data_IF_783066643494
#
_entry.id   IF_783066643494
#
_cell.length_a   1.000
_cell.length_b   1.000
_cell.length_c   1.000
_cell.angle_alpha   90.00
_cell.angle_beta   90.00
_cell.angle_gamma   90.00
#
_symmetry.space_group_name_H-M   'P 1'
#
loop_
_entity.id
_entity.type
_entity.pdbx_description
1 polymer ?
#
# COMPACT_ATOMS: atom_id res chain seq x y z
N UNK A 1 -20.13 -23.17 -10.98
CA UNK A 1 -21.70 -23.62 -10.91
C UNK A 1 -22.08 -24.41 -12.16
N UNK A 2 -23.03 -25.42 -11.66
CA UNK A 2 -23.58 -26.35 -13.09
C UNK A 2 -25.08 -25.94 -13.06
N UNK A 3 -25.34 -26.24 -14.31
CA UNK A 3 -26.49 -26.06 -14.80
C UNK A 3 -26.89 -27.06 -15.69
N UNK A 4 -28.29 -27.23 -15.79
CA UNK A 4 -29.01 -28.95 -16.47
C UNK A 4 -29.37 -28.73 -17.49
N UNK A 5 -28.40 -29.31 -18.50
CA UNK A 5 -28.87 -29.37 -20.10
C UNK A 5 -30.10 -29.29 -20.48
N UNK A 6 -31.32 -30.34 -20.03
CA UNK A 6 -32.64 -30.15 -19.93
C UNK A 6 -33.73 -29.29 -19.29
N UNK A 7 -33.42 -29.12 -18.17
CA UNK A 7 -34.76 -27.96 -17.66
C UNK A 7 -33.60 -26.89 -17.28
N UNK A 8 -32.70 -26.21 -17.46
CA UNK A 8 -32.14 -24.93 -17.02
C UNK A 8 -32.13 -24.83 -15.60
N UNK A 9 -32.18 -26.09 -14.43
CA UNK A 9 -31.81 -25.66 -13.36
C UNK A 9 -30.07 -25.60 -13.32
N UNK A 10 -30.02 -24.71 -11.79
CA UNK A 10 -28.58 -24.22 -11.36
C UNK A 10 -28.16 -25.45 -9.91
N UNK A 11 -27.30 -25.69 -9.99
CA UNK A 11 -26.65 -26.03 -9.15
C UNK A 11 -24.88 -25.78 -8.08
N UNK A 12 -24.69 -25.83 -7.29
CA UNK A 12 -23.85 -25.67 -6.65
C UNK A 12 -22.56 -26.30 -6.86
N UNK A 13 -21.21 -26.90 -6.71
CA UNK A 13 -20.72 -28.18 -6.87
C UNK A 13 -20.91 -29.30 -5.76
N UNK A 14 -20.81 -28.76 -4.46
CA UNK A 14 -21.40 -30.15 -3.75
C UNK A 14 -22.84 -30.68 -4.06
N UNK A 15 -23.90 -30.06 -4.42
CA UNK A 15 -24.87 -30.68 -4.90
C UNK A 15 -24.54 -31.47 -6.30
N UNK A 16 -23.66 -30.65 -6.88
CA UNK A 16 -23.83 -31.56 -8.36
C UNK A 16 -22.85 -32.61 -8.09
N UNK A 17 -22.21 -32.65 -7.14
CA UNK A 17 -21.22 -33.93 -7.24
C UNK A 17 -22.04 -35.03 -5.95
N UNK A 18 -22.44 -34.83 -5.26
CA UNK A 18 -23.48 -35.79 -4.53
C UNK A 18 -24.56 -36.22 -5.44
N UNK A 19 -25.16 -35.58 -6.34
CA UNK A 19 -25.81 -36.07 -7.55
C UNK A 19 -25.38 -36.77 -8.80
N UNK A 20 -23.71 -37.05 -8.98
CA UNK A 20 -23.28 -37.71 -9.76
C UNK A 20 -23.47 -37.53 -11.38
N UNK A 21 -23.54 -36.00 -11.18
CA UNK A 21 -23.17 -34.86 -12.48
C UNK A 21 -24.78 -34.86 -12.54
N UNK A 22 -25.43 -35.43 -12.50
CA UNK A 22 -27.44 -35.89 -13.01
C UNK A 22 -28.67 -34.87 -12.40
N UNK A 23 -29.23 -34.58 -13.09
CA UNK A 23 -30.51 -33.33 -12.23
C UNK A 23 -31.37 -34.06 -11.65
N UNK A 24 -32.44 -33.39 -11.07
CA UNK A 24 -33.53 -34.53 -10.17
C UNK A 24 -34.24 -35.82 -11.21
N UNK A 25 -34.77 -36.28 -10.19
CA UNK A 25 -35.07 -37.95 -10.59
C UNK A 25 -36.07 -37.86 -11.72
N UNK A 26 -36.87 -36.77 -11.55
CA UNK A 26 -37.80 -36.60 -13.19
C UNK A 26 -37.73 -36.00 -13.96
N UNK A 27 -36.28 -35.31 -14.06
CA UNK A 27 -35.67 -34.41 -15.34
C UNK A 27 -34.94 -35.28 -16.07
N UNK A 28 -33.81 -35.95 -15.50
CA UNK A 28 -32.89 -37.11 -15.82
C UNK A 28 -31.37 -36.11 -16.78
N UNK A 29 -31.61 -34.70 -17.15
CA UNK A 29 -30.41 -34.09 -17.76
C UNK A 29 -29.40 -34.24 -17.05
N UNK A 30 -28.47 -34.11 -18.15
CA UNK A 30 -26.85 -33.80 -17.20
C UNK A 30 -26.59 -32.65 -16.94
N UNK A 31 -25.50 -32.95 -15.90
CA UNK A 31 -25.31 -31.37 -15.55
C UNK A 31 -24.06 -30.87 -16.00
N UNK A 32 -23.73 -29.71 -16.66
CA UNK A 32 -22.44 -29.08 -17.29
C UNK A 32 -21.79 -28.06 -16.71
N UNK A 33 -20.76 -27.75 -16.73
CA UNK A 33 -19.92 -27.17 -15.92
C UNK A 33 -20.57 -25.56 -16.80
N UNK A 34 -21.23 -24.74 -16.43
CA UNK A 34 -21.49 -23.83 -17.02
C UNK A 34 -19.91 -22.59 -16.28
N UNK A 35 -19.27 -22.73 -17.14
CA UNK A 35 -17.84 -21.57 -17.00
C UNK A 35 -18.87 -20.40 -17.43
N UNK A 36 -19.19 -19.64 -16.26
CA UNK A 36 -19.74 -18.33 -16.01
C UNK A 36 -19.38 -17.90 -17.39
N UNK A 37 -20.18 -17.96 -18.45
CA UNK A 37 -20.83 -17.03 -19.68
C UNK A 37 -20.63 -15.88 -18.49
N UNK A 38 -19.28 -14.86 -17.96
CA UNK A 38 -19.66 -13.34 -18.02
C UNK A 38 -20.07 -12.78 -18.67
N UNK A 39 -21.73 -13.26 -19.17
CA UNK A 39 -22.88 -11.88 -19.71
C UNK A 39 -22.04 -10.88 -20.12
N UNK A 40 -21.42 -10.72 -21.54
CA UNK A 40 -19.89 -9.12 -21.47
C UNK A 40 -20.24 -7.72 -21.16
N UNK A 41 -21.05 -7.87 -20.51
CA UNK A 41 -20.72 -7.05 -18.90
C UNK A 41 -19.60 -8.08 -18.15
N UNK A 42 -18.29 -7.67 -18.29
CA UNK A 42 -17.11 -7.61 -17.12
C UNK A 42 -17.59 -7.15 -15.74
N UNK A 43 -17.97 -8.33 -14.97
CA UNK A 43 -18.34 -7.67 -13.37
C UNK A 43 -17.17 -6.88 -13.09
N UNK A 44 -17.60 -5.77 -12.78
CA UNK A 44 -16.58 -5.18 -12.56
C UNK A 44 -16.03 -4.01 -13.84
N UNK A 45 -17.04 -3.27 -14.49
CA UNK A 45 -17.13 -1.84 -14.94
C UNK A 45 -16.94 -1.23 -13.83
N UNK A 46 -16.24 -0.28 -12.52
CA UNK A 46 -16.03 -0.03 -11.36
C UNK A 46 -17.39 0.79 -11.67
N UNK A 47 -18.65 0.87 -11.01
CA UNK A 47 -19.48 2.31 -10.79
C UNK A 47 -18.72 3.16 -10.71
N UNK A 48 -18.99 3.87 -11.75
CA UNK A 48 -18.25 5.22 -12.03
C UNK A 48 -17.81 5.84 -11.11
N UNK A 49 -18.40 5.87 -9.93
CA UNK A 49 -18.28 6.27 -8.32
C UNK A 49 -16.71 5.61 -7.73
N UNK A 50 -16.03 5.14 -8.55
CA UNK A 50 -14.60 5.42 -7.96
C UNK A 50 -14.92 5.97 -6.27
N UNK A 51 -15.06 5.29 -5.46
CA UNK A 51 -14.95 6.57 -4.00
C UNK A 51 -14.35 7.65 -4.42
N UNK A 52 -15.03 8.81 -4.91
CA UNK A 52 -13.78 9.88 -4.22
C UNK A 52 -13.09 9.94 -2.91
N UNK A 53 -13.08 9.45 -2.30
CA UNK A 53 -12.57 9.20 -0.92
C UNK A 53 -10.95 9.05 -1.60
N UNK A 54 -10.18 9.21 -2.28
CA UNK A 54 -8.88 9.37 -2.22
C UNK A 54 -8.22 10.99 -1.94
N UNK A 55 -9.14 11.49 -2.17
CA UNK A 55 -9.03 13.30 -1.27
C UNK A 55 -8.53 12.92 -0.07
N UNK A 56 -7.05 13.48 0.26
CA UNK A 56 -7.02 13.58 1.59
C UNK A 56 -5.53 12.74 2.08
N UNK A 57 -5.14 11.77 1.30
CA UNK A 57 -4.21 11.05 1.64
C UNK A 57 -2.62 11.58 1.35
N UNK A 58 -1.70 11.41 1.79
CA UNK A 58 -0.63 11.74 1.55
C UNK A 58 -0.02 11.97 0.46
N UNK A 59 0.57 13.05 -0.59
CA UNK A 59 0.87 12.94 -1.65
C UNK A 59 1.62 11.34 -2.19
N UNK A 60 2.60 10.70 -1.57
CA UNK A 60 3.33 9.71 -1.96
C UNK A 60 2.60 8.92 -2.14
N UNK A 61 1.28 8.87 -1.27
CA UNK A 61 0.53 7.71 -1.42
C UNK A 61 -0.91 7.51 -2.11
N UNK A 62 -1.24 8.81 -2.63
CA UNK A 62 -1.97 9.14 -3.17
C UNK A 62 -2.17 8.97 -4.99
N UNK A 63 -1.01 9.59 -5.08
CA UNK A 63 -0.65 9.48 -6.36
C UNK A 63 -0.48 8.63 -7.47
N UNK A 64 0.16 7.37 -7.02
CA UNK A 64 0.71 6.28 -7.24
C UNK A 64 -0.83 5.28 -7.44
N UNK A 65 -1.69 5.50 -6.32
CA UNK A 65 -3.14 4.67 -6.21
C UNK A 65 -4.19 5.49 -7.22
N UNK A 66 -3.79 6.89 -7.35
CA UNK A 66 -4.77 7.35 -8.28
C UNK A 66 -4.55 6.68 -9.86
N UNK A 67 -3.15 6.79 -10.04
CA UNK A 67 -2.80 6.04 -11.49
C UNK A 67 -3.07 4.53 -11.53
N UNK A 68 -3.00 4.17 -10.45
CA UNK A 68 -3.84 2.74 -10.44
C UNK A 68 -5.01 2.39 -10.77
N UNK A 69 -6.07 3.24 -10.18
CA UNK A 69 -7.47 3.46 -10.56
C UNK A 69 -7.70 3.84 -11.77
N UNK A 70 -6.71 4.92 -12.54
CA UNK A 70 -7.25 5.56 -14.11
C UNK A 70 -6.26 4.73 -14.77
N UNK A 71 -5.68 3.34 -14.51
CA UNK A 71 -5.17 2.66 -15.90
C UNK A 71 -5.77 1.97 -16.17
N UNK A 72 -6.49 1.58 -17.35
CA UNK A 72 -7.48 0.67 -18.28
C UNK A 72 -6.66 -0.26 -18.69
N UNK A 73 -5.30 -0.66 -19.28
CA UNK A 73 -5.03 -1.37 -19.76
C UNK A 73 -4.49 -2.70 -18.85
N UNK A 74 -4.66 -4.25 -18.08
CA UNK A 74 -4.33 -4.85 -17.69
C UNK A 74 -3.53 -4.85 -17.20
N UNK A 75 -2.29 -5.48 -17.84
CA UNK A 75 -0.64 -5.49 -17.62
C UNK A 75 -0.43 -4.07 -17.05
N UNK A 76 -0.68 -3.15 -17.46
CA UNK A 76 0.13 -1.87 -16.70
C UNK A 76 -0.92 -1.86 -15.51
N UNK A 77 -2.07 -2.09 -15.46
CA UNK A 77 -2.51 -1.91 -13.93
C UNK A 77 -2.31 -2.35 -12.80
N UNK A 78 -1.73 -4.03 -13.57
CA UNK A 78 -0.64 -4.76 -12.51
C UNK A 78 0.65 -3.81 -11.68
N UNK A 79 1.18 -3.20 -12.90
CA UNK A 79 2.16 -2.89 -12.18
C UNK A 79 1.55 -1.54 -11.45
N UNK A 80 0.91 -0.40 -12.16
CA UNK A 80 0.53 0.87 -10.74
C UNK A 80 0.03 0.35 -9.57
N UNK A 81 -0.16 -1.32 -9.68
CA UNK A 81 -1.24 -1.43 -8.11
C UNK A 81 0.70 -1.57 -7.48
N UNK A 82 1.01 -2.72 -7.81
CA UNK A 82 2.50 -2.93 -7.57
C UNK A 82 3.36 -1.74 -6.74
N UNK A 83 3.27 -0.29 -7.93
CA UNK A 83 4.05 0.70 -7.54
C UNK A 83 3.13 1.42 -6.17
N UNK A 84 1.87 1.80 -6.52
CA UNK A 84 1.32 1.90 -4.91
C UNK A 84 1.02 1.71 -4.06
N UNK A 85 1.31 0.02 -3.67
CA UNK A 85 2.07 -0.59 -2.83
C UNK A 85 2.87 -0.20 -2.04
N UNK A 86 4.00 -0.56 -2.90
CA UNK A 86 5.28 -0.37 -2.65
C UNK A 86 5.34 1.20 -2.15
N UNK A 87 4.89 2.36 -2.63
CA UNK A 87 4.90 3.35 -2.28
C UNK A 87 4.14 3.32 -0.53
N UNK A 88 3.01 2.65 -0.93
CA UNK A 88 2.77 2.84 0.70
C UNK A 88 3.30 2.08 1.99
N UNK A 89 3.87 1.12 1.56
CA UNK A 89 4.86 0.03 2.29
C UNK A 89 6.48 1.11 2.48
N UNK A 90 7.01 2.32 1.47
CA UNK A 90 7.80 2.80 2.22
C UNK A 90 7.68 3.51 2.65
N UNK A 91 6.87 4.52 2.77
CA UNK A 91 6.27 5.36 3.31
C UNK A 91 5.54 4.62 5.07
N UNK A 92 4.76 3.82 4.81
CA UNK A 92 5.07 3.24 6.27
C UNK A 92 5.72 2.84 7.24
N UNK A 93 6.77 2.43 6.15
CA UNK A 93 8.43 2.18 7.08
C UNK A 93 9.10 3.03 7.58
N UNK A 94 8.98 4.15 6.44
CA UNK A 94 10.03 5.48 6.64
C UNK A 94 8.63 6.19 8.31
N UNK A 95 7.79 6.32 8.37
CA UNK A 95 7.04 6.50 9.64
C UNK A 95 7.29 5.44 10.67
N UNK A 96 7.08 4.40 10.58
CA UNK A 96 7.42 3.51 11.66
C UNK A 96 9.00 3.89 12.25
N UNK A 97 9.81 3.71 11.78
CA UNK A 97 11.57 3.92 11.54
C UNK A 97 11.64 5.04 12.29
N UNK A 98 10.91 6.18 12.23
CA UNK A 98 11.07 7.85 12.72
C UNK A 98 10.53 7.54 14.10
N UNK A 99 9.22 6.59 14.06
CA UNK A 99 8.74 6.36 15.89
C UNK A 99 9.78 5.47 16.57
N UNK A 100 10.75 4.24 16.17
CA UNK A 100 12.01 3.94 16.53
C UNK A 100 12.71 4.47 17.39
N UNK A 101 12.93 5.46 16.34
CA UNK A 101 14.36 6.12 16.38
C UNK A 101 13.69 7.41 17.25
N UNK A 102 12.49 7.87 17.43
CA UNK A 102 11.76 8.70 18.75
C UNK A 102 11.82 8.52 19.71
N UNK A 103 11.71 6.89 19.60
CA UNK A 103 11.16 6.44 21.31
C UNK A 103 13.05 5.35 22.07
N UNK A 104 13.69 5.03 20.99
CA UNK A 104 14.89 4.28 21.56
C UNK A 104 15.90 4.85 21.21
N UNK A 105 15.84 6.57 21.07
CA UNK A 105 16.90 7.19 20.34
C UNK A 105 18.39 6.98 19.56
N UNK A 106 17.66 5.20 19.48
CA UNK A 106 18.66 4.72 17.78
C UNK A 106 18.20 3.59 17.94
N UNK A 107 18.51 3.45 16.22
CA UNK A 107 17.67 2.36 15.47
C UNK A 107 18.62 1.10 15.79
N UNK A 108 17.46 -0.09 16.46
CA UNK A 108 17.76 -1.10 16.86
C UNK A 108 18.69 -1.97 15.77
N UNK A 109 19.64 -2.38 16.07
CA UNK A 109 21.11 -3.43 15.37
C UNK A 109 20.42 -3.94 14.31
N UNK A 110 19.65 -4.68 14.69
CA UNK A 110 18.65 -5.55 13.21
C UNK A 110 18.17 -4.70 12.47
N UNK A 111 17.84 -3.51 12.74
CA UNK A 111 16.81 -2.88 11.40
C UNK A 111 18.44 -2.18 10.52
N UNK A 112 19.28 -1.59 11.56
CA UNK A 112 20.63 -0.90 10.92
C UNK A 112 20.87 -1.67 9.88
N UNK A 113 21.52 -3.07 9.96
CA UNK A 113 22.19 -4.27 9.61
C UNK A 113 21.14 -4.53 8.30
N UNK A 114 20.02 -4.92 8.84
CA UNK A 114 18.76 -4.73 7.44
C UNK A 114 18.88 -3.61 6.44
N UNK A 115 18.81 -2.53 6.92
CA UNK A 115 18.89 -1.45 5.92
C UNK A 115 20.26 -1.23 5.02
N UNK A 116 21.17 -1.22 5.94
CA UNK A 116 22.64 -1.23 5.47
C UNK A 116 22.46 -2.47 4.04
N UNK A 117 22.26 -3.52 4.45
CA UNK A 117 22.20 -4.51 3.26
C UNK A 117 20.96 -4.05 1.97
N UNK A 118 20.20 -3.37 2.09
CA UNK A 118 18.97 -3.14 1.35
C UNK A 118 19.10 -1.73 0.68
N UNK A 119 19.92 -0.67 1.09
CA UNK A 119 19.85 0.79 0.47
C UNK A 119 20.64 0.89 -0.77
N UNK A 120 21.45 -0.04 -1.24
CA UNK A 120 22.33 -0.27 -2.76
C UNK A 120 21.03 -0.53 -3.38
N UNK A 121 20.04 -1.59 -3.20
CA UNK A 121 18.80 -1.51 -3.76
C UNK A 121 17.77 -1.78 -3.47
N UNK A 122 16.90 -0.78 -2.95
CA UNK A 122 15.99 -1.04 -1.98
C UNK A 122 14.52 -1.48 -2.60
N UNK A 123 14.87 -2.82 -3.09
CA UNK A 123 12.89 -3.91 -3.51
C UNK A 123 12.41 -4.06 -2.76
N UNK A 124 11.43 -4.34 -3.15
CA UNK A 124 9.76 -3.79 -2.27
C UNK A 124 9.81 -5.01 -1.08
N UNK A 125 10.44 -6.10 -0.67
CA UNK A 125 11.06 -7.31 -0.11
C UNK A 125 11.56 -6.38 0.88
N UNK A 126 12.54 -5.86 0.86
CA UNK A 126 13.35 -4.82 1.96
C UNK A 126 12.50 -4.46 2.23
N UNK A 127 11.45 -3.00 1.88
CA UNK A 127 10.79 -2.00 2.85
C UNK A 127 9.60 -3.24 3.61
N UNK A 128 9.50 -4.28 3.53
CA UNK A 128 8.38 -5.46 4.14
C UNK A 128 9.40 -5.50 5.36
N UNK A 129 10.23 -5.80 5.05
CA UNK A 129 11.52 -6.72 6.76
C UNK A 129 11.37 -5.61 6.97
N UNK A 130 12.09 -4.42 6.87
CA UNK A 130 12.27 -3.20 7.57
C UNK A 130 10.83 -2.69 8.42
N UNK A 131 9.97 -2.60 7.76
CA UNK A 131 8.62 -2.70 8.31
C UNK A 131 7.95 -3.21 9.20
N UNK A 132 8.31 -4.43 8.98
CA UNK A 132 8.02 -5.88 10.31
C UNK A 132 9.15 -5.54 11.35
N UNK A 133 10.24 -5.61 11.02
CA UNK A 133 11.05 -5.46 12.14
C UNK A 133 10.65 -3.97 12.62
N UNK A 134 10.21 -2.50 12.52
CA UNK A 134 9.72 -1.55 13.55
C UNK A 134 8.60 -1.39 13.90
N UNK A 135 7.83 -2.66 13.54
CA UNK A 135 6.44 -3.24 14.20
C UNK A 135 6.57 -4.04 14.87
N UNK A 136 7.53 -4.66 14.90
CA UNK A 136 8.21 -5.45 16.14
C UNK A 136 8.89 -4.83 17.25
N UNK A 137 9.59 -4.09 16.95
CA UNK A 137 10.36 -3.02 17.77
C UNK A 137 9.58 -2.39 18.27
N UNK A 138 8.76 -1.99 18.01
CA UNK A 138 7.68 -0.95 18.81
C UNK A 138 6.33 -1.41 19.68
N UNK A 139 5.82 -2.72 19.14
CA UNK A 139 5.27 -3.74 20.03
C UNK A 139 6.04 -4.25 21.38
N UNK A 140 7.62 -4.36 21.38
CA UNK A 140 8.43 -4.41 22.78
C UNK A 140 8.40 -3.57 23.32
N UNK A 141 8.19 -2.07 23.09
CA UNK A 141 8.27 -0.90 23.59
C UNK A 141 6.92 -0.39 24.32
N UNK A 142 5.56 -0.99 23.45
CA UNK A 142 4.36 -0.82 24.18
C UNK A 142 4.09 -1.60 25.51
N UNK A 143 4.82 -2.17 25.30
CA UNK A 143 5.21 -3.63 26.52
C UNK A 143 5.20 -3.00 28.06
N UNK A 144 6.45 -1.90 27.80
CA UNK A 144 7.41 -1.74 28.71
C UNK A 144 6.39 -0.07 29.21
N UNK A 145 5.28 -0.78 30.07
CA UNK A 145 4.07 0.09 30.92
C UNK A 145 4.58 1.73 31.06
N UNK A 146 6.29 1.90 30.65
CA UNK A 146 6.82 3.28 31.37
C UNK A 146 6.96 4.14 30.28
N UNK A 147 6.81 3.58 28.99
CA UNK A 147 6.88 4.81 27.92
C UNK A 147 5.31 5.72 27.53
N UNK A 148 5.49 6.88 28.30
CA UNK A 148 4.75 7.79 27.48
C UNK A 148 4.55 8.32 26.20
N UNK A 149 4.80 7.19 25.35
CA UNK A 149 5.15 7.86 24.50
C UNK A 149 4.78 6.68 23.41
N UNK A 150 3.76 6.37 22.62
CA UNK A 150 3.81 4.92 21.90
C UNK A 150 3.94 5.32 20.22
N UNK A 151 3.86 4.78 19.42
CA UNK A 151 3.87 5.35 18.56
C UNK A 151 3.07 6.50 17.75
N UNK A 152 3.50 7.10 17.16
CA UNK A 152 2.83 8.88 16.81
C UNK A 152 1.67 8.30 16.07
N UNK A 153 1.39 7.77 15.27
CA UNK A 153 -0.03 7.06 14.34
C UNK A 153 -0.02 5.88 14.64
N UNK A 154 -0.65 5.21 15.86
CA UNK A 154 -1.18 3.66 16.13
C UNK A 154 -1.76 2.84 15.26
N UNK A 155 -2.28 3.74 14.71
CA UNK A 155 -3.40 2.84 13.57
C UNK A 155 -2.52 2.25 12.56
N UNK A 156 -1.65 2.91 12.27
CA UNK A 156 -0.77 2.91 11.13
C UNK A 156 0.27 1.68 11.04
N UNK A 157 0.43 1.20 12.72
CA UNK A 157 1.16 0.15 12.80
C UNK A 157 0.08 -1.26 12.77
N UNK A 158 -1.12 -0.92 13.55
CA UNK A 158 -2.20 -1.81 13.13
C UNK A 158 -2.71 -2.03 11.61
N UNK A 159 -2.35 -1.26 10.58
CA UNK A 159 -2.84 -1.36 9.45
C UNK A 159 -1.57 -2.22 8.58
N UNK A 160 -0.08 -1.51 9.25
CA UNK A 160 0.75 -2.70 8.89
C UNK A 160 0.51 -4.26 9.26
N UNK A 161 0.71 -4.15 10.34
CA UNK A 161 0.80 -5.66 10.73
C UNK A 161 -0.81 -6.54 10.57
N UNK A 162 -1.72 -5.81 10.24
CA UNK A 162 -2.80 -7.03 9.69
C UNK A 162 -3.05 -6.76 8.29
N UNK A 163 -3.74 -5.87 7.25
CA UNK A 163 -4.00 -6.15 5.92
C UNK A 163 -2.38 -5.90 4.99
N UNK A 164 -1.62 -5.30 5.54
CA UNK A 164 -0.60 -4.33 4.51
C UNK A 164 0.20 -5.62 4.47
N UNK A 165 1.54 -6.31 5.74
CA UNK A 165 2.47 -7.15 5.93
C UNK A 165 1.60 -8.64 4.87
N UNK A 166 0.42 -8.80 5.71
CA UNK A 166 -0.14 -9.94 5.04
C UNK A 166 -0.68 -9.84 3.48
N UNK A 167 -0.42 -8.85 3.14
CA UNK A 167 -0.85 -8.83 1.50
C UNK A 167 0.19 -8.50 0.88
N UNK A 168 1.38 -8.33 1.19
CA UNK A 168 2.60 -8.16 0.72
C UNK A 168 3.20 -9.69 0.49
N UNK A 169 2.96 -10.75 1.77
CA UNK A 169 3.43 -11.80 1.37
C UNK A 169 5.21 -12.31 1.39
N UNK A 170 5.69 -12.95 0.61
CA UNK A 170 6.90 -13.72 0.27
C UNK A 170 7.34 -13.06 -1.65
N UNK A 171 8.25 -12.90 -1.43
CA UNK A 171 8.90 -13.03 -2.92
C UNK A 171 8.64 -14.45 -3.22
N UNK A 172 9.01 -15.34 -2.69
CA UNK A 172 8.66 -17.01 -3.16
C UNK A 172 7.31 -17.40 -3.11
N UNK A 173 6.32 -15.99 -2.86
CA UNK A 173 5.11 -16.60 -2.57
C UNK A 173 4.05 -16.93 -3.95
N UNK A 174 3.04 -17.07 -3.50
CA UNK A 174 2.04 -17.63 -4.85
C UNK A 174 1.33 -16.45 -5.48
N UNK A 175 2.11 -15.87 -6.74
CA UNK A 175 1.95 -14.62 -7.41
C UNK A 175 0.52 -14.44 -7.07
N UNK A 176 -0.14 -15.30 -7.09
CA UNK A 176 -1.73 -14.90 -7.01
C UNK A 176 -2.42 -14.52 -5.79
N UNK A 177 -1.69 -14.80 -4.33
CA UNK A 177 -1.93 -14.08 -3.20
C UNK A 177 -1.23 -13.18 -2.79
N UNK A 178 0.13 -13.26 -3.16
CA UNK A 178 1.20 -12.41 -2.38
C UNK A 178 1.78 -11.43 -3.85
N UNK A 179 1.59 -9.94 -3.14
CA UNK A 179 2.12 -9.09 -4.20
C UNK A 179 3.73 -9.20 -4.30
N UNK A 180 4.14 -9.52 -3.22
CA UNK A 180 5.66 -9.53 -3.51
C UNK A 180 6.22 -10.59 -5.16
N UNK A 181 5.34 -11.62 -5.01
CA UNK A 181 5.13 -12.73 -5.70
C UNK A 181 5.39 -12.37 -7.09
N UNK A 182 4.05 -11.44 -7.24
CA UNK A 182 3.44 -10.93 -8.07
C UNK A 182 4.25 -9.96 -8.63
N UNK A 183 4.85 -8.71 -8.00
CA UNK A 183 5.86 -8.83 -8.89
C UNK A 183 7.10 -8.89 -9.38
N UNK A 184 7.42 -9.81 -8.56
CA UNK A 184 8.80 -10.27 -9.40
C UNK A 184 8.38 -11.15 -10.46
N UNK A 185 7.30 -12.08 -10.83
CA UNK A 185 6.88 -12.38 -12.03
C UNK A 185 7.08 -11.05 -12.77
N UNK A 186 6.29 -10.25 -12.42
CA UNK A 186 6.09 -9.00 -13.68
C UNK A 186 7.64 -8.75 -13.59
N UNK A 187 8.34 -8.59 -13.11
CA UNK A 187 9.88 -8.22 -13.44
C UNK A 187 10.26 -9.07 -14.17
N UNK A 188 10.52 -10.49 -14.56
CA UNK A 188 10.51 -10.91 -14.79
C UNK A 188 10.37 -11.52 -16.50
N UNK A 189 9.23 -11.27 -16.46
CA UNK A 189 8.13 -11.35 -17.76
C UNK A 189 8.30 -10.16 -18.64
N UNK A 190 8.06 -10.53 -19.62
CA UNK A 190 8.57 -9.20 -21.06
C UNK A 190 7.11 -8.87 -20.89
N UNK A 191 5.89 -9.77 -21.27
CA UNK A 191 4.54 -8.98 -21.02
C UNK A 191 3.49 -10.29 -21.14
N UNK A 192 2.69 -10.32 -19.83
CA UNK A 192 1.90 -11.33 -19.92
C UNK A 192 0.80 -11.18 -20.76
N UNK A 193 -0.09 -12.41 -21.14
CA UNK A 193 -1.41 -12.29 -21.61
C UNK A 193 -2.26 -11.27 -21.38
N UNK A 194 -2.88 -10.36 -21.63
CA UNK A 194 -4.03 -10.05 -21.03
C UNK A 194 -5.01 -10.57 -20.48
N UNK A 195 -5.56 -11.36 -20.73
CA UNK A 195 -6.18 -12.88 -19.74
C UNK A 195 -5.91 -13.23 -18.12
N UNK A 196 -4.61 -13.34 -18.41
CA UNK A 196 -3.75 -13.95 -17.49
C UNK A 196 -3.32 -12.39 -16.21
N UNK A 197 -3.39 -11.32 -17.06
CA UNK A 197 -3.52 -10.32 -16.14
C UNK A 197 -5.07 -9.95 -15.63
N UNK A 198 -6.15 -10.20 -16.38
CA UNK A 198 -7.29 -9.74 -15.94
C UNK A 198 -7.85 -10.60 -14.82
N UNK A 199 -7.20 -12.46 -15.09
CA UNK A 199 -7.51 -13.68 -14.17
C UNK A 199 -6.81 -12.67 -12.88
N UNK A 200 -5.18 -12.73 -12.50
CA UNK A 200 -4.71 -12.18 -11.37
C UNK A 200 -5.42 -10.96 -10.80
N UNK A 201 -6.00 -9.49 -11.67
CA UNK A 201 -6.64 -8.89 -11.78
C UNK A 201 -7.88 -9.08 -10.22
N UNK A 202 -9.20 -9.64 -10.91
CA UNK A 202 -9.93 -9.85 -10.91
C UNK A 202 -10.18 -11.39 -10.12
N UNK A 203 -9.82 -12.87 -10.16
CA UNK A 203 -9.75 -13.71 -9.73
C UNK A 203 -9.35 -13.70 -7.97
N UNK A 204 -8.38 -13.44 -8.35
CA UNK A 204 -7.78 -13.01 -6.90
C UNK A 204 -7.65 -11.93 -6.20
N UNK A 205 -8.90 -11.37 -6.52
CA UNK A 205 -9.34 -10.00 -5.57
C UNK A 205 -8.20 -9.28 -5.04
N UNK A 206 -7.11 -9.28 -6.06
CA UNK A 206 -6.17 -8.27 -5.75
C UNK A 206 -6.39 -6.90 -5.77
N UNK A 207 -7.24 -6.55 -6.63
CA UNK A 207 -7.68 -5.06 -7.06
C UNK A 207 -8.74 -4.85 -5.83
N UNK A 208 -9.72 -5.43 -5.37
CA UNK A 208 -10.33 -5.51 -4.14
C UNK A 208 -9.83 -5.39 -2.81
N UNK A 209 -9.06 -6.21 -2.48
CA UNK A 209 -7.62 -6.22 -1.33
C UNK A 209 -6.76 -4.59 -1.21
N UNK A 210 -6.71 -4.59 -2.39
CA UNK A 210 -5.81 -3.19 -2.36
C UNK A 210 -7.01 -1.99 -2.26
N UNK A 211 -8.25 -1.98 -3.02
CA UNK A 211 -8.77 -0.86 -2.54
C UNK A 211 -9.07 -1.01 -1.36
N UNK A 212 -9.72 -2.05 -0.41
CA UNK A 212 -9.95 -1.98 0.81
C UNK A 212 -8.92 -1.73 2.27
N UNK A 213 -7.67 -2.05 0.98
CA UNK A 213 -6.21 -1.64 2.01
C UNK A 213 -6.43 -0.14 2.38
N UNK A 214 -6.53 0.84 1.01
CA UNK A 214 -6.18 1.98 0.88
C UNK A 214 -7.67 2.90 1.47
N UNK A 215 -8.57 2.12 1.02
CA UNK A 215 -9.73 2.66 1.93
C UNK A 215 -9.64 2.78 3.55
N UNK A 216 -9.08 1.76 4.05
CA UNK A 216 -8.41 1.94 5.76
C UNK A 216 -7.77 3.03 6.08
N UNK A 217 -6.88 3.79 4.75
CA UNK A 217 -5.62 4.85 5.56
C UNK A 217 -7.02 6.07 5.56
N UNK A 218 -8.43 5.95 5.64
CA UNK A 218 -8.78 7.22 5.96
C UNK A 218 -8.01 8.21 6.96
N UNK A 219 -7.52 7.38 8.25
CA UNK A 219 -6.93 7.80 9.27
C UNK A 219 -5.79 8.79 8.87
N UNK A 220 -5.36 8.91 7.63
CA UNK A 220 -3.82 9.55 7.17
C UNK A 220 -4.85 10.93 6.74
N UNK A 221 -5.65 11.02 6.35
CA UNK A 221 -6.34 11.98 6.15
C UNK A 221 -6.54 13.28 7.06
N UNK A 222 -6.03 14.41 6.21
CA UNK A 222 -5.52 15.84 7.48
C UNK A 222 -4.29 15.56 8.09
N UNK A 223 -3.15 14.38 7.85
CA UNK A 223 -2.20 14.58 7.98
C UNK A 223 -0.84 15.57 7.02
N UNK A 224 -0.25 16.59 7.64
CA UNK A 224 0.72 17.37 6.55
C UNK A 224 1.60 16.62 6.44
N UNK A 225 2.60 16.67 5.22
CA UNK A 225 3.65 16.26 5.22
C UNK A 225 4.52 17.62 4.52
N UNK A 226 5.92 17.69 5.32
CA UNK A 226 6.58 18.54 5.38
C UNK A 226 7.90 17.91 4.68
N UNK A 227 8.66 18.64 3.61
CA UNK A 227 10.15 18.56 3.14
C UNK A 227 10.91 19.58 3.88
N UNK A 228 12.42 18.93 4.41
CA UNK A 228 13.35 20.00 4.83
C UNK A 228 14.88 19.67 3.86
N UNK A 229 14.58 20.97 3.27
CA UNK A 229 16.21 20.78 2.45
C UNK A 229 17.31 20.95 3.17
N UNK A 230 18.36 20.54 3.13
CA UNK A 230 19.70 20.27 3.48
C UNK A 230 19.96 21.80 4.26
N UNK A 231 19.43 22.80 3.50
CA UNK A 231 19.36 24.43 3.89
C UNK A 231 18.75 24.45 5.60
N UNK A 232 17.87 23.55 5.82
CA UNK A 232 17.09 23.71 6.49
C UNK A 232 15.37 24.50 6.16
N UNK A 233 15.68 24.79 5.12
CA UNK A 233 13.96 25.41 4.08
C UNK A 233 12.92 24.04 4.26
N UNK A 234 12.00 24.61 5.22
CA UNK A 234 10.96 23.18 5.02
C UNK A 234 9.87 24.03 4.25
N UNK A 235 9.11 22.62 3.22
CA UNK A 235 8.53 23.13 2.12
C UNK A 235 7.06 21.83 2.69
N UNK A 236 5.85 22.79 2.61
CA UNK A 236 4.53 22.27 2.52
C UNK A 236 4.56 21.19 1.11
N UNK A 237 4.19 19.99 1.53
CA UNK A 237 4.22 19.40 0.58
C UNK A 237 2.55 18.70 0.34
N UNK A 238 2.05 19.58 -0.37
CA UNK A 238 0.52 19.71 -0.59
C UNK A 238 0.09 18.88 -1.86
N UNK A 239 0.48 18.31 -2.46
CA UNK A 239 0.49 17.17 -3.90
C UNK A 239 0.17 18.31 -4.39
N UNK A 240 -0.31 17.79 -5.53
CA UNK A 240 -1.25 18.57 -6.75
C UNK A 240 -2.02 19.46 -6.59
N UNK A 241 -1.74 20.77 -7.04
CA UNK A 241 -3.40 21.46 -6.10
C UNK A 241 -4.33 20.97 -7.18
N UNK A 242 -5.79 20.87 -6.41
CA UNK A 242 -6.87 20.84 -6.70
C UNK A 242 -7.25 21.09 -7.74
N UNK A 243 -8.38 20.37 -8.99
CA UNK A 243 -8.74 20.90 -10.30
C UNK A 243 -9.18 22.49 -9.86
N UNK A 244 -9.12 23.26 -10.58
CA UNK A 244 -9.87 24.18 -10.86
C UNK A 244 -11.11 24.64 -10.45
N UNK A 245 -11.27 25.46 -9.51
CA UNK A 245 -12.56 25.35 -9.00
C UNK A 245 -12.86 24.62 -7.44
N UNK A 246 -11.68 23.97 -7.08
CA UNK A 246 -11.50 23.51 -5.43
C UNK A 246 -11.60 24.55 -4.71
N UNK A 247 -12.50 25.08 -3.97
CA UNK A 247 -11.75 25.96 -3.02
C UNK A 247 -10.88 25.94 -1.63
N UNK A 248 -9.69 25.10 -2.41
CA UNK A 248 -9.07 24.46 -1.10
C UNK A 248 -7.05 24.30 -1.36
N UNK A 249 -6.89 25.98 -1.26
CA UNK A 249 -5.87 26.29 -1.69
C UNK A 249 -5.46 27.71 0.29
N UNK A 250 -5.33 26.75 0.82
CA UNK A 250 -4.54 27.98 2.01
C UNK A 250 -2.95 27.84 1.72
N UNK A 251 -2.32 28.53 1.71
CA UNK A 251 -1.29 28.48 1.91
C UNK A 251 -0.75 28.79 3.67
N UNK A 252 -0.57 27.94 4.13
CA UNK A 252 -0.35 28.07 5.59
C UNK A 252 1.05 29.34 6.02
N UNK A 253 1.02 30.22 6.76
CA UNK A 253 2.49 30.32 6.86
C UNK A 253 2.46 29.79 8.16
N UNK A 254 3.62 28.79 8.25
CA UNK A 254 3.84 27.60 9.14
C UNK A 254 5.26 28.42 10.01
N UNK A 255 4.99 28.85 11.12
CA UNK A 255 6.01 29.30 11.65
C UNK A 255 6.53 28.16 12.47
N UNK A 256 7.08 26.66 12.02
CA UNK A 256 7.35 25.59 12.44
C UNK A 256 9.08 26.54 13.11
N UNK A 257 8.90 26.37 14.65
CA UNK A 257 10.06 26.93 15.47
C UNK A 257 10.33 24.76 15.09
N UNK A 258 11.17 24.79 14.26
CA UNK A 258 11.89 23.35 14.06
C UNK A 258 12.73 23.15 15.11
N UNK A 259 12.07 22.00 16.05
CA UNK A 259 12.76 21.52 16.87
C UNK A 259 13.74 21.07 16.41
N UNK A 260 14.64 21.17 16.97
CA UNK A 260 16.56 21.45 16.22
C UNK A 260 16.16 19.55 15.69
N UNK A 261 16.46 19.68 14.02
CA UNK A 261 16.34 18.81 12.99
C UNK A 261 17.94 18.23 13.67
N UNK A 262 17.61 16.65 14.52
CA UNK A 262 18.90 15.77 14.72
C UNK A 262 19.22 15.28 12.87
N UNK A 263 20.00 16.58 12.58
CA UNK A 263 20.73 16.27 11.10
C UNK A 263 21.41 15.07 11.60
N UNK A 264 21.25 13.56 11.23
CA UNK A 264 21.58 12.42 11.39
C UNK A 264 23.65 12.73 10.88
N UNK A 265 23.89 13.20 12.18
CA UNK A 265 25.46 13.61 11.20
C UNK A 265 26.45 12.09 11.16
N UNK A 266 26.68 12.28 9.46
CA UNK A 266 27.23 11.42 9.22
C UNK A 266 28.52 10.73 10.03
N UNK A 267 28.32 9.50 10.94
CA UNK A 267 29.41 9.33 11.60
C UNK A 267 30.93 8.73 10.91
N UNK A 268 31.43 9.77 10.79
CA UNK A 268 33.17 9.86 10.66
C UNK A 268 33.98 9.97 9.32
N UNK A 269 32.95 10.42 8.61
CA UNK A 269 33.67 10.62 7.05
C UNK A 269 34.60 12.01 7.58
N UNK A 270 35.63 12.35 7.40
CA UNK A 270 36.62 13.42 6.72
C UNK A 270 36.02 14.41 6.04
N UNK A 271 36.20 15.45 5.56
CA UNK A 271 35.65 15.90 4.46
C UNK A 271 36.99 15.61 3.88
N UNK A 272 36.64 15.20 2.48
CA UNK A 272 37.67 15.44 1.60
C UNK A 272 36.56 16.05 0.57
N UNK A 273 36.98 16.79 -0.30
CA UNK A 273 36.42 18.77 -1.21
C UNK A 273 35.83 17.84 -2.80
N UNK A 274 34.40 17.29 -2.65
CA UNK A 274 34.10 16.90 -3.98
C UNK A 274 32.72 17.31 -3.66
N UNK A 275 32.27 18.64 -4.41
CA UNK A 275 30.96 19.28 -4.20
C UNK A 275 29.99 18.96 -5.57
N UNK A 276 29.76 18.04 -5.31
CA UNK A 276 28.42 17.27 -5.90
C UNK A 276 27.29 17.53 -4.65
N UNK A 277 26.51 18.67 -4.91
CA UNK A 277 25.28 19.50 -4.72
C UNK A 277 24.08 18.31 -4.89
N UNK A 278 24.42 16.93 -3.94
CA UNK A 278 23.07 16.29 -3.48
C UNK A 278 22.49 16.74 -2.32
N UNK A 279 21.27 17.43 -2.96
CA UNK A 279 20.32 18.39 -2.57
C UNK A 279 19.45 17.15 -2.24
N UNK A 280 19.42 17.01 -0.98
CA UNK A 280 18.74 15.74 -0.23
C UNK A 280 17.56 16.60 0.39
N UNK A 281 16.54 16.00 0.69
CA UNK A 281 15.29 16.47 1.34
C UNK A 281 14.61 15.31 2.43
N UNK A 282 15.12 16.03 3.89
CA UNK A 282 14.24 15.02 4.41
C UNK A 282 12.45 14.90 4.79
N UNK A 283 11.90 14.23 4.84
CA UNK A 283 10.85 14.64 4.65
C UNK A 283 10.13 14.34 6.14
N UNK A 284 9.65 15.44 7.05
CA UNK A 284 8.96 15.02 8.40
C UNK A 284 7.79 14.96 8.07
N UNK A 285 7.03 14.10 8.76
CA UNK A 285 5.31 13.94 8.97
C UNK A 285 4.84 14.89 9.89
N UNK A 286 4.04 15.87 9.79
CA UNK A 286 3.60 16.35 11.15
C UNK A 286 2.09 16.46 10.93
N UNK A 287 1.58 15.98 12.09
CA UNK A 287 0.47 16.12 12.32
C UNK A 287 -0.08 17.48 12.88
N UNK A 288 -0.79 18.03 11.74
CA UNK A 288 -1.92 18.94 12.25
C UNK A 288 -2.75 18.49 12.96
N UNK A 289 -2.77 18.45 14.29
CA UNK A 289 -4.47 18.38 15.20
C UNK A 289 -5.15 19.08 14.15
N UNK A 290 -6.11 18.83 13.33
CA UNK A 290 -7.25 19.43 13.35
C UNK A 290 -8.04 20.02 14.56
N UNK A 291 -7.52 21.13 14.52
CA UNK A 291 -8.21 22.22 15.73
C UNK A 291 -9.52 21.58 15.46
N UNK A 292 -9.97 21.44 16.88
CA UNK A 292 -11.34 21.53 17.40
C UNK A 292 -11.95 22.39 16.64
N UNK A 293 -12.89 22.46 15.42
CA UNK A 293 -13.98 23.86 15.35
C UNK A 293 -14.61 23.81 16.67
N UNK A 294 -13.93 24.65 17.54
CA UNK A 294 -14.91 25.36 18.38
C UNK A 294 -16.18 25.86 18.11
#
# INVERSE_FOLDING_TARGET
MFRCEACGRTWDEDAARERKMVCSPGCGGTLVIVERELDGQLPGQPSSELPQRTGGLPTPIDLPFRRFLQESQPFFKLHRLCEAVDSLTRFTATILLSDVLRLSRALPQRIKSGMLRQLERPWAGAWAEITREACGALAGQLNLKFHRGGAFIPELVKMATSPLLPLLGSVDGDPNRDLLALRSLLGESERLPDARCQELLVRHRFQARCVDLFGQLEFLSGFALFGVSGDGLGVLLDGPPPPAGSAASRRLPISCRLWRTWTVGACGASPSSSTEDSNGFIVLLVASHPRQKA
#
